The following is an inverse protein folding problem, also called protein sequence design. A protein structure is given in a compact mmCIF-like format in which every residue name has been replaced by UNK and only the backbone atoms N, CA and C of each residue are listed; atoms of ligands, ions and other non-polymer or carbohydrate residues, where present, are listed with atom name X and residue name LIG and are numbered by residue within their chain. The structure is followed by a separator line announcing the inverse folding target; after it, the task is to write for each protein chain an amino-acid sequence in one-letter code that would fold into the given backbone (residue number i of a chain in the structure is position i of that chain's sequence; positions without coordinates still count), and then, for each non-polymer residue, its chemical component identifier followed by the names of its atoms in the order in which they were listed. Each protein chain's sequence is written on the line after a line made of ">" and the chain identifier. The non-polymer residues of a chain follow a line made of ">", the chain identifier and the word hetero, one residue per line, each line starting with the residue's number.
data_IF_704085944591
#
_entry.id   IF_704085944591
#
_cell.length_a   1.000
_cell.length_b   1.000
_cell.length_c   1.000
_cell.angle_alpha   90.00
_cell.angle_beta   90.00
_cell.angle_gamma   90.00
#
_symmetry.space_group_name_H-M   'P 1'
#
loop_
_entity.id
_entity.type
_entity.pdbx_description
1 polymer ?
#
# COMPACT_ATOMS: atom_id res chain seq x y z
N UNK A 1 -30.08 4.69 -3.64
CA UNK A 1 -28.89 4.48 -2.28
C UNK A 1 -28.38 3.20 -2.72
N UNK A 2 -27.02 3.06 -2.92
CA UNK A 2 -25.74 2.51 -2.82
C UNK A 2 -25.24 2.21 -1.55
N UNK A 3 -25.80 0.86 -1.31
CA UNK A 3 -25.21 0.01 0.30
C UNK A 3 -23.66 0.19 0.52
N UNK A 4 -23.27 1.04 0.72
CA UNK A 4 -21.93 1.21 1.40
C UNK A 4 -21.43 -0.46 1.70
N UNK A 5 -20.81 -1.23 1.60
CA UNK A 5 -20.37 -2.25 1.98
C UNK A 5 -19.42 -1.82 3.62
N UNK A 6 -19.89 -1.98 4.55
CA UNK A 6 -19.07 -1.77 5.50
C UNK A 6 -17.70 -2.56 5.29
N UNK A 7 -16.38 -1.35 5.48
CA UNK A 7 -15.24 -1.89 5.43
C UNK A 7 -15.28 -2.90 7.22
N UNK A 8 -14.72 -4.05 7.22
CA UNK A 8 -14.54 -4.78 8.61
C UNK A 8 -12.96 -4.37 8.63
N UNK A 9 -12.74 -3.52 9.58
CA UNK A 9 -10.77 -3.64 9.47
C UNK A 9 -10.44 -4.98 9.87
N UNK A 10 -9.25 -5.37 9.40
CA UNK A 10 -8.71 -6.86 9.87
C UNK A 10 -7.29 -6.63 9.80
N UNK A 11 -7.04 -7.36 10.99
CA UNK A 11 -5.45 -7.21 11.65
C UNK A 11 -5.24 -8.89 11.58
N UNK A 12 -3.83 -8.91 11.03
CA UNK A 12 -2.91 -10.32 11.55
C UNK A 12 -1.72 -9.65 12.06
N UNK A 13 -1.62 -10.30 13.11
CA UNK A 13 -0.23 -10.62 13.90
C UNK A 13 0.86 -11.91 12.92
N UNK A 14 2.20 -11.45 12.69
CA UNK A 14 3.15 -12.29 12.24
C UNK A 14 4.21 -12.67 13.14
N UNK A 15 4.30 -13.47 13.98
CA UNK A 15 5.35 -13.24 14.74
C UNK A 15 6.94 -13.42 13.82
N UNK A 16 7.68 -13.13 14.78
CA UNK A 16 9.14 -13.70 14.30
C UNK A 16 9.67 -15.31 14.43
N UNK A 17 9.87 -15.39 13.53
CA UNK A 17 10.80 -16.98 13.05
C UNK A 17 9.27 -17.68 12.78
N UNK A 18 8.11 -17.50 12.54
CA UNK A 18 7.16 -18.17 12.15
C UNK A 18 7.00 -18.79 10.69
N UNK A 19 7.01 -20.23 9.94
CA UNK A 19 6.31 -20.43 8.93
C UNK A 19 5.12 -19.90 8.31
N UNK A 20 5.37 -20.00 6.98
CA UNK A 20 4.17 -18.78 6.05
C UNK A 20 3.12 -19.56 6.39
N UNK A 21 3.39 -20.82 6.26
CA UNK A 21 1.75 -21.86 6.49
C UNK A 21 1.45 -22.14 7.72
N UNK A 22 2.03 -21.55 8.53
CA UNK A 22 1.30 -21.74 10.04
C UNK A 22 0.61 -20.54 10.47
N UNK A 23 1.02 -19.40 9.80
CA UNK A 23 0.07 -18.28 9.79
C UNK A 23 -1.50 -18.10 9.45
N UNK A 24 -2.19 -18.09 10.44
CA UNK A 24 -3.75 -17.84 10.11
C UNK A 24 -3.93 -16.00 9.44
N UNK A 25 -3.87 -16.29 8.25
CA UNK A 25 -4.45 -15.09 7.49
C UNK A 25 -5.48 -14.48 7.71
N UNK A 26 -6.32 -13.34 8.01
CA UNK A 26 -7.40 -12.81 7.93
C UNK A 26 -7.76 -12.97 6.70
N UNK A 27 -9.08 -13.99 6.09
CA UNK A 27 -9.76 -13.79 5.03
C UNK A 27 -10.47 -12.62 5.12
N UNK A 28 -10.64 -11.40 5.92
CA UNK A 28 -11.89 -10.23 5.53
C UNK A 28 -10.72 -8.88 5.07
N UNK A 29 -10.53 -9.13 3.50
CA UNK A 29 -9.72 -8.09 3.20
C UNK A 29 -10.28 -7.28 1.59
N UNK A 30 -10.24 -6.06 2.20
CA UNK A 30 -10.70 -5.51 0.86
C UNK A 30 -10.20 -4.52 0.79
N UNK A 31 -8.88 -4.60 -0.23
CA UNK A 31 -8.22 -3.09 -0.15
C UNK A 31 -8.14 -2.57 -1.16
N UNK A 32 -8.23 -1.06 -1.42
CA UNK A 32 -8.61 -0.44 -2.66
C UNK A 32 -7.49 -0.20 -3.55
N UNK A 33 -6.48 -1.46 -3.41
CA UNK A 33 -5.58 -1.75 -4.86
C UNK A 33 -4.22 -1.42 -4.17
N UNK A 34 -2.89 -2.19 -4.63
CA UNK A 34 -1.89 -2.02 -3.95
C UNK A 34 -0.73 -1.36 -5.14
N UNK A 35 -1.42 -0.36 -5.50
CA UNK A 35 -0.60 0.58 -6.60
C UNK A 35 0.42 1.35 -6.07
N UNK A 36 -0.03 2.21 -5.22
CA UNK A 36 1.19 3.02 -4.18
C UNK A 36 2.30 2.41 -3.98
N UNK A 37 1.64 1.17 -3.21
CA UNK A 37 2.88 0.16 -2.83
C UNK A 37 4.17 -0.65 -4.14
N UNK A 38 3.42 -0.94 -4.95
CA UNK A 38 4.00 -1.13 -5.96
C UNK A 38 4.76 0.39 -6.67
N UNK A 39 4.41 1.12 -6.74
CA UNK A 39 5.12 1.90 -7.04
C UNK A 39 6.26 2.80 -6.37
N UNK A 40 6.07 2.95 -4.83
CA UNK A 40 7.04 2.94 -4.19
C UNK A 40 8.59 1.39 -4.43
N UNK A 41 8.13 0.30 -4.55
CA UNK A 41 9.03 -0.61 -4.46
C UNK A 41 9.58 -0.28 -5.66
N UNK A 42 8.90 -0.38 -6.80
CA UNK A 42 9.38 -0.15 -8.08
C UNK A 42 10.51 0.92 -8.46
N UNK A 43 10.00 2.29 -7.80
CA UNK A 43 10.94 3.72 -7.87
C UNK A 43 12.21 3.01 -6.88
N UNK A 44 12.33 2.86 -6.06
CA UNK A 44 13.11 2.66 -5.36
C UNK A 44 14.17 1.34 -5.56
N UNK A 45 13.52 0.32 -6.19
CA UNK A 45 14.20 -0.87 -7.21
C UNK A 45 15.01 -0.08 -7.73
N UNK A 46 14.50 0.70 -8.64
CA UNK A 46 14.92 1.31 -9.97
C UNK A 46 16.37 2.39 -9.33
N UNK A 47 15.88 2.81 -8.15
CA UNK A 47 17.19 3.45 -7.81
C UNK A 47 16.78 5.24 -8.42
N UNK A 48 15.28 5.52 -8.52
CA UNK A 48 14.97 6.68 -9.12
C UNK A 48 15.56 8.06 -8.70
N UNK A 49 16.51 8.76 -9.52
CA UNK A 49 17.57 9.96 -9.39
C UNK A 49 15.90 11.23 -8.74
N UNK A 50 16.52 11.52 -7.92
CA UNK A 50 15.74 12.86 -6.92
C UNK A 50 16.28 14.16 -8.05
N UNK A 51 15.06 14.54 -8.78
CA UNK A 51 15.01 15.49 -9.51
C UNK A 51 13.40 16.67 -9.10
N UNK A 52 13.39 18.02 -9.24
CA UNK A 52 12.23 18.66 -9.53
C UNK A 52 11.37 18.28 -10.37
N UNK A 53 10.53 18.11 -10.19
CA UNK A 53 9.18 17.90 -10.61
C UNK A 53 7.61 18.61 -10.85
N UNK A 54 7.04 19.07 -11.90
CA UNK A 54 5.91 20.02 -12.07
C UNK A 54 4.83 19.28 -12.04
N UNK A 55 4.03 19.36 -11.11
CA UNK A 55 2.71 18.32 -11.27
C UNK A 55 1.97 18.34 -12.25
N UNK A 56 1.45 17.78 -13.07
CA UNK A 56 0.43 17.52 -14.45
C UNK A 56 -0.91 17.92 -13.94
N UNK A 57 -2.26 18.60 -14.87
CA UNK A 57 -2.93 18.35 -14.58
C UNK A 57 -3.81 16.47 -14.75
N UNK A 58 -4.35 16.45 -13.20
CA UNK A 58 -5.32 15.58 -13.40
C UNK A 58 -6.41 15.80 -12.36
N UNK A 59 -7.06 14.69 -13.30
CA UNK A 59 -9.01 14.93 -12.65
C UNK A 59 -9.44 14.94 -10.97
N UNK A 60 -8.11 14.31 -10.67
CA UNK A 60 -8.34 14.36 -9.30
C UNK A 60 -7.07 15.26 -8.35
N UNK A 61 -6.89 16.26 -9.22
CA UNK A 61 -6.82 17.29 -8.77
C UNK A 61 -7.20 18.41 -7.38
N UNK A 62 -6.36 19.12 -6.05
CA UNK A 62 -6.91 19.91 -5.19
C UNK A 62 -5.90 21.25 -4.95
N UNK A 63 -6.19 21.57 -4.11
CA UNK A 63 -5.97 22.51 -3.30
C UNK A 63 -4.03 22.22 -2.96
N UNK A 64 -3.83 20.99 -2.49
CA UNK A 64 -2.78 20.42 -1.90
C UNK A 64 -2.19 20.19 -3.69
N UNK A 65 -2.17 19.63 -4.43
CA UNK A 65 -1.78 19.23 -5.73
C UNK A 65 -2.52 19.45 -6.91
N UNK A 66 -2.44 20.76 -6.61
CA UNK A 66 -2.43 21.21 -8.36
C UNK A 66 -1.43 21.50 -9.39
N UNK A 67 -1.82 21.73 -10.57
CA UNK A 67 -1.16 21.54 -11.35
C UNK A 67 -0.19 23.00 -11.69
N UNK A 68 1.34 22.22 -12.16
CA UNK A 68 2.24 23.26 -11.86
C UNK A 68 3.40 23.18 -10.78
N UNK A 69 2.35 22.78 -9.34
CA UNK A 69 3.31 22.45 -8.55
C UNK A 69 4.42 22.11 -8.37
N UNK A 70 5.86 22.12 -7.96
CA UNK A 70 6.81 22.32 -7.85
C UNK A 70 7.00 20.82 -6.89
N UNK A 71 7.19 19.85 -7.08
CA UNK A 71 7.81 18.92 -5.92
C UNK A 71 9.04 17.87 -6.45
N UNK A 72 9.76 17.29 -5.34
CA UNK A 72 10.69 16.68 -5.72
C UNK A 72 10.62 15.17 -5.71
N UNK A 73 10.98 14.48 -6.98
CA UNK A 73 10.73 12.77 -7.33
C UNK A 73 10.94 11.73 -5.96
N UNK A 74 11.70 12.61 -4.74
CA UNK A 74 11.73 11.89 -3.57
C UNK A 74 10.33 11.86 -2.95
N UNK A 75 10.26 12.79 -2.81
CA UNK A 75 8.67 13.25 -1.97
C UNK A 75 7.68 12.71 -2.49
N UNK A 76 7.58 12.72 -3.62
CA UNK A 76 6.43 12.29 -4.63
C UNK A 76 6.32 10.29 -4.47
N UNK A 77 7.56 9.85 -4.22
CA UNK A 77 7.93 8.83 -3.90
C UNK A 77 7.34 8.26 -2.42
N UNK A 78 7.86 9.08 -1.61
CA UNK A 78 7.69 9.03 -0.10
C UNK A 78 5.94 8.95 0.30
N UNK A 79 5.36 9.84 -0.68
CA UNK A 79 4.19 9.86 -0.56
C UNK A 79 3.18 8.91 -1.11
N UNK A 80 3.78 7.74 -1.51
CA UNK A 80 3.13 6.25 -1.84
C UNK A 80 3.06 5.32 -0.57
N UNK A 81 3.73 5.38 0.08
CA UNK A 81 3.35 5.06 1.79
C UNK A 81 2.80 5.95 3.19
N UNK A 82 2.47 6.90 2.56
CA UNK A 82 1.78 7.62 3.80
C UNK A 82 0.54 8.30 3.51
N UNK A 83 -0.10 7.41 2.85
CA UNK A 83 -1.29 7.74 2.66
C UNK A 83 -1.56 8.86 1.63
N UNK A 84 -1.17 8.44 0.25
CA UNK A 84 -1.22 9.50 -0.97
C UNK A 84 -2.27 9.64 -1.64
N UNK A 85 -2.49 11.07 -2.31
CA UNK A 85 -3.70 11.90 -2.58
C UNK A 85 -3.70 10.87 -3.72
N UNK A 86 -4.63 10.84 -4.70
CA UNK A 86 -4.63 9.94 -5.92
C UNK A 86 -3.65 11.01 -6.89
N UNK A 87 -3.92 11.92 -6.87
CA UNK A 87 -3.08 13.09 -7.92
C UNK A 87 -1.70 12.35 -7.82
N UNK A 88 -1.05 12.59 -6.92
CA UNK A 88 0.50 11.61 -6.70
C UNK A 88 0.24 10.74 -7.11
N UNK A 89 -0.19 9.60 -7.08
CA UNK A 89 -0.34 8.29 -7.83
C UNK A 89 -0.71 8.82 -9.05
N UNK A 90 -0.88 8.99 -9.58
CA UNK A 90 -1.48 9.56 -10.91
C UNK A 90 -0.06 10.25 -11.62
N UNK A 91 0.68 11.22 -10.91
CA UNK A 91 1.98 11.88 -11.25
C UNK A 91 2.92 10.31 -10.89
N UNK A 92 3.51 10.00 -10.43
CA UNK A 92 4.45 8.98 -10.26
C UNK A 92 4.29 8.00 -11.46
N UNK A 93 3.06 7.55 -11.36
CA UNK A 93 2.53 6.44 -12.62
C UNK A 93 3.31 7.19 -14.01
N UNK A 94 3.34 8.27 -14.19
CA UNK A 94 3.61 9.23 -15.20
C UNK A 94 5.18 9.23 -15.17
N UNK A 95 5.40 9.13 -14.55
CA UNK A 95 7.09 9.90 -14.25
C UNK A 95 7.83 8.16 -14.02
N UNK A 96 7.29 7.14 -13.92
CA UNK A 96 7.76 5.94 -13.70
C UNK A 96 7.65 5.51 -15.18
N UNK A 97 6.49 5.27 -16.21
CA UNK A 97 6.04 4.33 -16.95
C UNK A 97 6.39 5.07 -17.99
N UNK A 98 6.17 4.61 -19.38
CA UNK A 98 6.12 5.46 -20.47
C UNK A 98 4.65 5.43 -21.26
N UNK A 99 3.78 4.17 -20.94
CA UNK A 99 2.68 4.77 -21.05
C UNK A 99 2.06 3.33 -20.46
N UNK A 100 0.27 3.53 -20.15
CA UNK A 100 -0.69 2.43 -19.48
C UNK A 100 -0.19 0.95 -19.88
N UNK A 101 0.20 1.04 -21.53
CA UNK A 101 0.91 -0.38 -21.79
C UNK A 101 1.72 -0.98 -21.07
N UNK A 102 2.79 0.25 -21.16
CA UNK A 102 4.16 -0.32 -20.20
C UNK A 102 3.65 -0.68 -18.56
N UNK A 103 3.08 0.60 -18.11
CA UNK A 103 2.42 0.47 -16.91
C UNK A 103 2.25 -1.16 -16.65
N UNK A 104 1.00 -1.57 -16.97
CA UNK A 104 0.26 -2.79 -17.19
C UNK A 104 1.51 -4.00 -17.11
N UNK A 105 2.05 -4.10 -18.61
CA UNK A 105 3.29 -4.56 -18.03
C UNK A 105 3.66 -5.01 -17.16
N UNK A 106 4.61 -3.95 -16.92
CA UNK A 106 5.70 -4.18 -15.80
C UNK A 106 4.78 -4.49 -14.30
N UNK A 107 3.33 -4.53 -13.96
CA UNK A 107 2.66 -4.49 -12.92
C UNK A 107 2.31 -5.98 -13.35
N UNK A 108 2.53 -6.72 -14.37
CA UNK A 108 1.93 -8.07 -14.57
C UNK A 108 3.12 -8.90 -14.47
N UNK A 109 4.28 -8.50 -14.95
CA UNK A 109 5.94 -9.09 -14.66
C UNK A 109 6.08 -8.78 -12.65
N UNK A 110 5.53 -7.71 -11.98
CA UNK A 110 5.74 -7.77 -10.21
C UNK A 110 4.30 -8.51 -10.18
N UNK A 111 3.62 -8.95 -10.46
CA UNK A 111 2.47 -9.77 -9.79
C UNK A 111 3.32 -11.38 -9.93
N UNK A 112 3.98 -12.10 -11.30
CA UNK A 112 3.60 -13.02 -11.64
C UNK A 112 5.26 -13.45 -10.67
N UNK A 113 6.08 -12.71 -10.89
CA UNK A 113 7.55 -12.60 -10.33
C UNK A 113 7.34 -13.01 -8.27
N UNK A 114 6.55 -12.08 -8.00
CA UNK A 114 6.21 -12.09 -6.64
C UNK A 114 4.89 -12.89 -6.13
N UNK A 115 3.94 -13.82 -7.12
CA UNK A 115 3.25 -15.03 -7.07
C UNK A 115 2.42 -14.51 -6.36
N UNK A 116 1.44 -13.14 -6.86
CA UNK A 116 0.22 -12.60 -5.95
C UNK A 116 -0.72 -12.95 -6.23
N UNK A 117 -1.92 -12.76 -5.83
CA UNK A 117 -3.32 -13.24 -6.72
C UNK A 117 -3.47 -11.76 -8.11
N UNK A 118 -4.07 -12.93 -8.71
CA UNK A 118 -4.32 -12.12 -9.86
C UNK A 118 -5.27 -11.05 -10.03
N UNK A 119 -5.91 -11.25 -8.71
CA UNK A 119 -7.04 -9.92 -7.96
C UNK A 119 -6.15 -8.77 -7.94
N UNK A 120 -4.70 -8.89 -7.73
CA UNK A 120 -4.45 -7.71 -6.04
C UNK A 120 -3.79 -6.57 -7.35
N UNK A 121 -3.79 -6.16 -8.83
CA UNK A 121 -3.40 -5.02 -9.28
C UNK A 121 -4.57 -4.33 -10.43
N UNK A 122 -5.60 -5.15 -10.56
CA UNK A 122 -6.15 -4.43 -11.90
C UNK A 122 -6.63 -3.14 -11.94
N UNK A 123 -6.78 -2.43 -10.74
CA UNK A 123 -6.85 -1.42 -10.12
C UNK A 123 -5.02 -0.79 -10.16
N UNK A 124 -4.39 -0.47 -10.85
CA UNK A 124 -2.93 0.17 -10.87
C UNK A 124 -2.77 1.92 -11.27
N UNK A 125 -4.64 1.89 -12.06
CA UNK A 125 -4.20 2.98 -12.16
C UNK A 125 -5.09 4.56 -11.19
N UNK A 126 -4.89 3.66 -9.97
CA UNK A 126 -5.14 4.83 -8.98
C UNK A 126 -6.71 5.36 -8.70
N UNK A 127 -7.86 5.14 -10.15
CA UNK A 127 -9.20 5.08 -9.94
C UNK A 127 -9.33 4.08 -8.95
N UNK A 128 -9.88 4.97 -8.03
CA UNK A 128 -10.59 4.47 -6.79
C UNK A 128 -12.21 4.23 -6.87
N UNK A 129 -12.57 3.50 -7.91
CA UNK A 129 -14.09 3.05 -8.09
C UNK A 129 -14.09 1.76 -7.31
N UNK A 130 -14.98 2.04 -6.58
CA UNK A 130 -15.62 0.78 -5.85
C UNK A 130 -16.20 -0.41 -6.10
N UNK A 131 -16.28 -0.74 -7.40
CA UNK A 131 -16.58 -1.74 -8.24
C UNK A 131 -15.11 -2.16 -8.88
N UNK A 132 -14.10 -1.79 -8.68
CA UNK A 132 -12.64 -2.18 -9.17
C UNK A 132 -11.79 -2.68 -8.31
N UNK A 133 -12.53 -2.68 -6.69
CA UNK A 133 -11.75 -2.89 -5.74
C UNK A 133 -11.48 -4.72 -5.61
N UNK A 134 -10.11 -5.30 -5.44
CA UNK A 134 -9.73 -5.99 -5.54
C UNK A 134 -9.28 -7.04 -4.10
N UNK A 135 -9.64 -8.09 -4.27
CA UNK A 135 -8.95 -9.31 -3.24
C UNK A 135 -7.69 -8.96 -3.26
N UNK A 136 -6.96 -8.06 -2.41
CA UNK A 136 -5.14 -8.45 -2.12
C UNK A 136 -5.46 -9.03 -0.88
N UNK A 137 -4.77 -10.20 -0.78
CA UNK A 137 -5.07 -10.55 0.82
C UNK A 137 -3.92 -10.56 1.74
N UNK A 138 -4.02 -10.48 3.06
CA UNK A 138 -2.51 -10.17 4.01
C UNK A 138 -1.58 -11.33 3.90
N UNK A 139 -1.85 -12.35 2.80
CA UNK A 139 -0.69 -12.97 2.24
C UNK A 139 -0.28 -13.04 1.57
N UNK A 140 -0.64 -11.90 0.48
CA UNK A 140 -0.14 -11.47 -0.81
C UNK A 140 0.45 -9.91 -0.07
N UNK A 141 0.28 -9.52 0.58
CA UNK A 141 0.85 -8.48 1.43
C UNK A 141 2.40 -8.79 2.88
N UNK A 142 1.99 -9.85 2.77
CA UNK A 142 3.08 -10.71 3.56
C UNK A 142 4.20 -11.15 2.74
N UNK A 143 3.75 -11.78 1.47
CA UNK A 143 4.89 -12.01 0.54
C UNK A 143 5.66 -11.04 0.03
N UNK A 144 5.08 -9.51 -0.35
CA UNK A 144 5.72 -8.52 -0.79
C UNK A 144 6.78 -7.50 0.93
N UNK A 145 6.11 -8.08 2.03
CA UNK A 145 6.75 -7.93 2.87
C UNK A 145 8.03 -8.13 3.50
N UNK A 146 8.03 -9.42 2.96
CA UNK A 146 9.17 -10.68 3.54
C UNK A 146 10.12 -10.45 1.89
N UNK A 147 9.65 -9.76 1.23
CA UNK A 147 10.69 -10.17 0.16
C UNK A 147 11.67 -8.49 -0.01
N UNK A 148 10.77 -7.39 0.71
CA UNK A 148 10.86 -5.82 0.46
C UNK A 148 11.04 -5.28 1.82
N UNK A 149 11.06 -6.06 2.54
CA UNK A 149 11.38 -5.40 4.12
C UNK A 149 12.18 -4.21 4.31
N UNK A 150 13.73 -4.34 3.87
CA UNK A 150 14.70 -3.16 3.44
C UNK A 150 13.87 -1.93 3.04
N UNK A 151 13.04 -2.18 1.81
CA UNK A 151 12.36 -0.95 1.10
C UNK A 151 11.05 -0.25 1.67
N UNK A 152 10.94 -1.30 2.61
CA UNK A 152 9.75 -0.57 3.15
C UNK A 152 9.61 -0.60 4.42
N UNK A 153 10.31 -1.00 5.30
CA UNK A 153 10.76 -0.90 6.75
C UNK A 153 11.86 -0.01 6.86
N UNK A 154 12.60 0.73 5.63
CA UNK A 154 13.44 1.31 5.80
C UNK A 154 13.57 2.52 7.14
N UNK A 155 14.31 2.54 8.11
CA UNK A 155 14.00 3.63 9.27
C UNK A 155 12.47 3.49 9.70
N UNK A 156 11.61 3.36 9.53
CA UNK A 156 10.10 3.14 10.56
C UNK A 156 9.69 1.63 10.59
N UNK A 157 8.82 2.60 11.57
CA UNK A 157 8.07 1.27 12.84
C UNK A 157 6.90 0.28 11.59
N UNK A 158 6.09 1.79 11.36
CA UNK A 158 4.37 1.54 10.31
C UNK A 158 4.82 2.32 8.86
N UNK A 159 4.63 1.20 7.83
CA UNK A 159 4.20 1.98 6.86
C UNK A 159 2.35 2.01 6.44
N UNK A 160 2.11 2.89 5.67
CA UNK A 160 0.54 2.84 5.76
C UNK A 160 0.45 3.36 3.56
N UNK A 161 -0.42 2.91 2.93
CA UNK A 161 -1.03 3.15 1.81
C UNK A 161 -2.42 2.96 2.20
N UNK A 162 -3.00 3.64 0.70
CA UNK A 162 -4.56 3.54 0.69
C UNK A 162 -4.99 4.82 0.74
N UNK A 163 -6.63 5.24 0.12
CA UNK A 163 -7.01 6.35 0.26
C UNK A 163 -8.48 7.01 0.96
N UNK A 164 -9.15 5.88 0.83
CA UNK A 164 -10.52 5.61 1.99
C UNK A 164 -10.09 5.11 2.75
N UNK A 165 -9.30 4.64 2.99
CA UNK A 165 -9.29 3.40 4.32
C UNK A 165 -7.67 3.29 4.27
N UNK A 166 -6.82 2.65 5.71
CA UNK A 166 -5.57 2.55 6.09
C UNK A 166 -5.64 1.56 5.95
N UNK A 167 -4.10 1.15 5.25
CA UNK A 167 -4.12 -0.18 5.24
C UNK A 167 -2.59 -0.55 4.87
N UNK A 168 -1.69 -1.91 5.56
CA UNK A 168 -0.29 -1.15 5.52
C UNK A 168 0.44 -2.40 6.57
N UNK A 169 1.55 -2.28 7.12
CA UNK A 169 2.44 -2.68 7.89
C UNK A 169 2.77 -2.58 8.91
N UNK A 170 2.74 -2.87 10.34
CA UNK A 170 3.39 -2.13 11.28
C UNK A 170 4.30 -3.22 12.34
N UNK A 171 5.53 -2.45 12.74
CA UNK A 171 6.87 -3.56 13.02
C UNK A 171 6.34 -3.74 14.55
N UNK A 172 6.05 -4.69 15.35
CA UNK A 172 6.37 -4.61 17.01
C UNK A 172 6.98 -5.30 17.14
N UNK A 173 7.64 -5.53 18.86
CA UNK A 173 8.42 -6.85 19.55
C UNK A 173 8.17 -8.03 19.42
N UNK A 174 6.45 -7.92 19.05
CA UNK A 174 6.10 -9.21 18.92
C UNK A 174 6.34 -9.74 17.34
N UNK A 175 7.00 -9.00 16.51
CA UNK A 175 6.88 -9.43 14.86
C UNK A 175 6.21 -8.35 13.90
N UNK A 176 5.45 -8.50 12.71
CA UNK A 176 4.86 -8.09 11.85
C UNK A 176 3.35 -7.59 12.00
N UNK A 177 3.12 -6.39 12.13
CA UNK A 177 1.53 -6.82 11.91
C UNK A 177 0.62 -6.03 10.18
N UNK A 178 -0.06 -6.97 9.97
CA UNK A 178 -0.54 -6.44 8.91
C UNK A 178 -2.06 -6.25 8.70
N UNK A 179 -2.31 -4.67 8.28
CA UNK A 179 -3.78 -4.39 8.90
C UNK A 179 -4.05 -3.80 7.47
N UNK A 180 -5.74 -3.87 7.53
CA UNK A 180 -6.47 -3.30 5.53
C UNK A 180 -7.57 -2.99 6.35
N UNK A 181 -8.37 -2.11 6.05
CA UNK A 181 -9.77 -1.02 6.04
C UNK A 181 -9.53 -0.51 6.99
N UNK A 182 -8.58 0.06 7.79
CA UNK A 182 -9.02 0.78 8.81
C UNK A 182 -9.42 2.30 8.80
N UNK A 183 -10.02 2.70 9.67
CA UNK A 183 -10.50 4.06 9.46
C UNK A 183 -9.65 5.26 9.30
N UNK A 184 -8.45 4.99 10.26
CA UNK A 184 -7.48 5.68 10.66
C UNK A 184 -6.14 5.65 11.19
N UNK A 185 -5.21 5.71 11.56
CA UNK A 185 -3.87 5.51 11.89
C UNK A 185 -4.06 4.87 13.47
N UNK A 186 -4.69 5.76 14.01
CA UNK A 186 -5.32 5.79 15.47
C UNK A 186 -5.77 4.91 16.11
N UNK A 187 -6.86 4.27 15.13
CA UNK A 187 -7.30 2.87 15.66
C UNK A 187 -6.74 1.61 15.11
N UNK A 188 -5.75 1.90 14.36
CA UNK A 188 -4.42 0.43 14.14
C UNK A 188 -3.75 0.52 15.05
N UNK A 189 -3.50 1.52 15.64
CA UNK A 189 -2.36 1.71 16.77
C UNK A 189 -3.44 1.08 18.12
N UNK A 190 -4.39 1.52 17.94
CA UNK A 190 -4.98 0.88 19.16
C UNK A 190 -5.54 -0.30 19.95
N UNK A 191 -5.60 -0.71 18.09
CA UNK A 191 -5.91 -2.52 18.24
C UNK A 191 -4.46 -3.06 18.14
N UNK A 192 -3.56 -2.91 17.61
CA UNK A 192 -2.24 -3.31 17.84
C UNK A 192 -2.03 -3.48 19.47
N UNK A 193 -1.72 -2.16 19.84
CA UNK A 193 -1.53 -2.09 21.37
C UNK A 193 -2.51 -3.12 22.12
N UNK A 194 -3.61 -2.99 22.11
CA UNK A 194 -4.33 -4.17 22.62
C UNK A 194 -4.14 -5.44 22.39
N UNK A 195 -3.64 -6.11 21.35
CA UNK A 195 -3.18 -7.22 20.81
C UNK A 195 -2.17 -7.95 22.08
N UNK A 196 -0.81 -6.97 22.07
CA UNK A 196 -0.03 -6.57 21.99
C UNK A 196 0.22 -6.82 23.91
N UNK A 197 -1.00 -6.04 24.66
CA UNK A 197 -2.00 -6.71 25.99
C UNK A 197 -1.74 -8.25 26.09
N UNK A 198 -3.05 -8.59 25.11
CA UNK A 198 -3.53 -9.81 25.28
C UNK A 198 -2.34 -11.17 25.32
N UNK A 199 -1.40 -10.89 24.23
CA UNK A 199 -0.31 -11.95 24.33
C UNK A 199 0.85 -12.07 25.44
N UNK A 200 0.92 -10.72 26.06
CA UNK A 200 1.62 -10.43 27.94
C UNK A 200 0.85 -10.77 28.78
N UNK A 201 -0.09 -11.97 28.62
CA UNK A 201 -0.94 -11.89 29.88
C UNK A 201 -1.28 -13.64 30.00
N UNK A 202 -0.05 -13.97 29.36
CA UNK A 202 0.07 -15.31 28.98
C UNK A 202 1.69 -15.90 30.18
#
# INVERSE_FOLDING_TARGET
>A
MLKTKKFTPALTLIPENIEIDQVDFSDQTLIEGIAPLFYYIYAKSLKVSNRSIQLKKWRTNDNNFYTGKTIMMHDLIELMINQPHPSAVYQLSNELFNSEKDRQMQADKFIKKYNLSLSAIINVTGRYMLKERHEVTHSDLYRLYRQFEDILMSNREMLCFGYDSVHGFFKTDMGIVIFTSYPSIEQVRSDVSQLEKSSSSW
#
